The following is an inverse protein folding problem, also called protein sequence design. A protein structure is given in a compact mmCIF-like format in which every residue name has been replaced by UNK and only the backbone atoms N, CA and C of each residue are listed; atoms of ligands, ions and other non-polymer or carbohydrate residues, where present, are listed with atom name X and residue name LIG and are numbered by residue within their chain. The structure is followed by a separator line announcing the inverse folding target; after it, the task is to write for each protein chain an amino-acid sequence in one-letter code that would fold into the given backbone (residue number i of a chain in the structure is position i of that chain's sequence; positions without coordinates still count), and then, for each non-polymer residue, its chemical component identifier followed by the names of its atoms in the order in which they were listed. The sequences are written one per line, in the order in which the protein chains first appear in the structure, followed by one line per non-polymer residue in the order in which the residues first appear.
data_IF_558294730908
#
_entry.id   IF_558294730908
#
_cell.length_a   1.000
_cell.length_b   1.000
_cell.length_c   1.000
_cell.angle_alpha   90.00
_cell.angle_beta   90.00
_cell.angle_gamma   90.00
#
_symmetry.space_group_name_H-M   'P 1'
#
loop_
_entity.id
_entity.type
_entity.pdbx_description
1 polymer ?
#
# COMPACT_ATOMS: atom_id res chain seq x y z
N UNK A 1 35.25 29.19 32.49
CA UNK A 1 34.24 28.27 31.97
C UNK A 1 34.62 27.96 29.86
N UNK A 2 35.77 27.07 29.80
CA UNK A 2 36.12 26.96 28.71
C UNK A 2 34.86 25.97 27.77
N UNK A 3 33.54 26.71 26.88
CA UNK A 3 32.36 26.38 26.50
C UNK A 3 32.66 25.43 25.23
N UNK A 4 31.81 25.02 25.00
CA UNK A 4 31.71 23.93 23.91
C UNK A 4 31.43 24.51 22.59
N UNK A 5 31.04 25.76 22.53
CA UNK A 5 30.48 26.93 21.84
C UNK A 5 31.54 27.40 20.77
N UNK A 6 31.42 27.07 19.18
CA UNK A 6 32.10 27.77 18.71
C UNK A 6 33.60 26.02 18.03
N UNK A 7 33.38 25.58 18.77
CA UNK A 7 34.41 24.19 18.74
C UNK A 7 33.96 23.01 17.58
N UNK A 8 34.82 22.84 16.77
CA UNK A 8 34.35 21.87 15.50
C UNK A 8 34.31 20.34 16.69
N UNK A 9 33.24 20.38 17.02
CA UNK A 9 32.77 19.33 17.94
C UNK A 9 32.51 18.19 16.98
N UNK A 10 33.09 16.57 16.63
CA UNK A 10 32.14 15.14 16.31
C UNK A 10 31.03 15.29 16.93
N UNK A 11 29.90 14.86 15.61
CA UNK A 11 28.75 14.91 16.23
C UNK A 11 28.83 12.81 17.23
N UNK A 12 27.65 13.14 17.86
CA UNK A 12 27.53 12.70 18.91
C UNK A 12 26.98 11.19 18.56
N UNK A 13 26.53 11.13 17.31
CA UNK A 13 25.71 10.10 16.06
C UNK A 13 26.31 9.37 15.64
N UNK A 14 27.68 9.44 15.35
CA UNK A 14 28.19 9.29 14.07
C UNK A 14 28.83 7.75 14.81
N UNK A 15 28.84 7.19 16.17
CA UNK A 15 29.48 5.65 16.33
C UNK A 15 28.04 5.29 15.80
N UNK A 16 27.12 5.22 16.34
CA UNK A 16 25.65 4.57 15.98
C UNK A 16 25.12 4.39 14.89
N UNK A 17 25.21 5.83 14.01
CA UNK A 17 24.86 5.46 12.43
C UNK A 17 26.03 4.15 11.78
N UNK A 18 27.26 5.23 11.34
CA UNK A 18 28.14 4.49 10.91
C UNK A 18 28.55 2.75 11.25
N UNK A 19 27.84 2.34 12.51
CA UNK A 19 28.08 0.57 12.63
C UNK A 19 26.88 0.24 12.70
N UNK A 20 25.82 0.92 12.12
CA UNK A 20 24.43 0.20 11.87
C UNK A 20 23.73 -0.02 13.36
N UNK A 21 24.01 0.41 14.50
CA UNK A 21 23.60 0.19 15.27
C UNK A 21 22.59 1.40 16.04
N UNK A 22 22.29 2.31 14.99
CA UNK A 22 21.61 3.45 14.57
C UNK A 22 19.70 2.62 14.51
N UNK A 23 19.03 2.78 15.10
CA UNK A 23 17.31 2.11 14.77
C UNK A 23 16.40 3.33 14.16
N UNK A 24 16.07 3.07 13.63
CA UNK A 24 14.71 3.81 12.82
C UNK A 24 13.52 2.77 13.14
N UNK A 25 12.36 3.40 12.04
CA UNK A 25 11.39 2.71 12.35
C UNK A 25 10.70 1.56 12.45
N UNK A 26 11.16 1.39 10.93
CA UNK A 26 11.42 0.12 10.28
C UNK A 26 12.22 -1.04 10.74
N UNK A 27 13.08 -0.84 11.48
CA UNK A 27 14.04 -1.42 12.74
C UNK A 27 13.30 -2.22 14.07
N UNK A 28 11.93 -1.91 14.19
CA UNK A 28 11.24 -1.88 15.75
C UNK A 28 10.59 -3.16 15.27
N UNK A 29 10.41 -4.50 16.18
CA UNK A 29 9.66 -5.39 16.01
C UNK A 29 9.18 -5.60 17.49
N UNK A 30 7.61 -5.66 17.20
CA UNK A 30 6.78 -6.05 18.29
C UNK A 30 5.64 -7.51 18.31
N UNK A 31 5.91 -8.37 19.45
CA UNK A 31 5.15 -9.32 19.68
C UNK A 31 3.77 -9.11 18.62
N UNK A 32 3.25 -9.96 17.84
CA UNK A 32 1.77 -9.86 16.83
C UNK A 32 1.72 -8.52 15.97
N UNK A 33 2.92 -7.97 15.85
CA UNK A 33 2.76 -6.65 14.87
C UNK A 33 2.55 -7.08 13.67
N UNK A 34 1.72 -6.73 12.56
CA UNK A 34 0.98 -6.90 11.86
C UNK A 34 1.82 -5.63 10.51
N UNK A 35 1.62 -5.83 9.03
CA UNK A 35 2.04 -4.97 8.72
C UNK A 35 0.90 -4.48 7.40
N UNK A 36 1.26 -3.40 6.78
CA UNK A 36 0.14 -2.76 6.37
C UNK A 36 0.34 -1.94 5.25
N UNK A 37 -0.09 -2.52 4.28
CA UNK A 37 0.21 -2.33 2.45
C UNK A 37 -0.59 -1.47 2.10
N UNK A 38 -0.81 0.27 1.53
CA UNK A 38 -1.92 0.94 0.74
C UNK A 38 -2.05 -0.02 -0.42
N UNK A 39 -3.36 0.27 -1.25
CA UNK A 39 -3.49 0.13 -2.12
C UNK A 39 -3.86 1.60 -2.81
N UNK A 40 -3.41 2.22 -4.03
CA UNK A 40 -3.66 3.50 -4.10
C UNK A 40 -3.97 3.43 -5.87
N UNK A 41 -4.80 4.28 -6.37
CA UNK A 41 -5.27 4.62 -7.45
C UNK A 41 -4.31 5.30 -8.44
N UNK A 42 -3.76 4.36 -9.49
CA UNK A 42 -2.89 4.61 -10.91
C UNK A 42 -3.51 6.09 -11.67
N UNK A 43 -4.87 6.66 -10.74
CA UNK A 43 -5.61 7.48 -11.91
C UNK A 43 -5.61 9.19 -11.08
N UNK A 44 -5.03 10.42 -11.79
CA UNK A 44 -4.85 11.66 -11.15
C UNK A 44 -6.43 11.72 -10.93
N UNK A 45 -7.64 11.20 -11.54
CA UNK A 45 -8.64 12.03 -10.92
C UNK A 45 -10.08 10.63 -11.90
N UNK A 46 -10.74 10.11 -11.12
CA UNK A 46 -12.23 9.18 -11.11
C UNK A 46 -12.94 8.87 -10.34
N UNK A 47 -14.38 8.46 -10.40
CA UNK A 47 -14.98 8.38 -9.41
C UNK A 47 -14.78 6.90 -9.49
N UNK A 48 -14.65 6.41 -8.56
CA UNK A 48 -14.67 5.18 -7.33
C UNK A 48 -16.39 4.35 -7.63
N UNK A 49 -16.63 3.55 -8.37
CA UNK A 49 -17.30 3.11 -8.58
C UNK A 49 -17.72 1.51 -8.10
N UNK A 50 -16.80 0.83 -7.21
CA UNK A 50 -16.72 0.15 -6.28
C UNK A 50 -15.66 -0.89 -5.91
N UNK A 51 -15.14 -0.88 -4.92
CA UNK A 51 -13.97 -1.85 -4.54
C UNK A 51 -13.94 -3.43 -4.63
N UNK A 52 -13.43 -4.18 -5.21
CA UNK A 52 -13.31 -5.53 -5.16
C UNK A 52 -12.53 -6.25 -3.87
N UNK A 53 -12.78 -6.57 -2.88
CA UNK A 53 -11.48 -7.06 -1.80
C UNK A 53 -11.52 -8.12 -1.60
N UNK A 54 -12.43 -9.23 -1.68
CA UNK A 54 -12.77 -10.85 -2.38
C UNK A 54 -11.46 -11.48 -2.51
N UNK A 55 -10.59 -11.19 -3.34
CA UNK A 55 -9.71 -12.01 -3.88
C UNK A 55 -8.50 -11.62 -2.28
N UNK A 56 -8.29 -10.05 -1.89
CA UNK A 56 -7.22 -10.29 -1.01
C UNK A 56 -7.49 -10.48 -0.06
N UNK A 57 -9.11 -10.46 1.07
CA UNK A 57 -9.37 -11.26 1.85
C UNK A 57 -8.93 -12.80 2.21
N UNK A 58 -9.11 -13.31 0.79
CA UNK A 58 -8.89 -14.74 0.85
C UNK A 58 -7.73 -15.27 0.72
N UNK A 59 -6.65 -14.09 0.66
CA UNK A 59 -5.45 -14.29 0.46
C UNK A 59 -4.27 -14.83 1.40
N UNK A 60 -3.76 -15.72 2.07
CA UNK A 60 -2.54 -15.85 2.82
C UNK A 60 -2.06 -14.90 3.67
N UNK A 61 -2.26 -14.68 4.94
CA UNK A 61 -1.69 -14.32 5.71
C UNK A 61 -2.35 -12.69 5.85
N UNK A 62 -3.15 -12.78 5.73
CA UNK A 62 -4.03 -11.78 5.85
C UNK A 62 -5.09 -11.47 6.50
N UNK A 63 -5.20 -10.32 7.60
CA UNK A 63 -5.33 -10.12 8.47
C UNK A 63 -6.49 -9.10 8.63
N UNK A 64 -6.69 -8.27 7.47
CA UNK A 64 -7.86 -7.74 7.35
C UNK A 64 -7.75 -6.61 5.90
N UNK A 65 -8.62 -6.38 5.19
CA UNK A 65 -8.96 -5.75 4.25
C UNK A 65 -9.53 -4.29 4.44
N UNK A 66 -9.26 -2.76 5.06
CA UNK A 66 -10.14 -2.21 4.90
C UNK A 66 -10.31 -0.99 3.90
N UNK A 67 -11.49 -0.46 3.43
CA UNK A 67 -11.65 0.43 2.90
C UNK A 67 -12.38 1.62 3.21
N UNK A 68 -12.58 2.76 2.44
CA UNK A 68 -13.14 3.96 2.76
C UNK A 68 -14.69 3.54 3.71
N UNK A 69 -15.40 2.52 3.59
CA UNK A 69 -16.53 2.02 4.02
C UNK A 69 -16.01 1.41 5.96
N UNK A 70 -15.14 1.04 5.93
CA UNK A 70 -14.56 0.34 6.95
C UNK A 70 -14.11 1.69 7.73
N UNK A 71 -13.42 2.61 7.16
CA UNK A 71 -12.57 4.08 7.85
C UNK A 71 -13.43 4.98 8.49
N UNK A 72 -14.95 4.97 7.76
CA UNK A 72 -15.84 6.32 7.77
C UNK A 72 -15.93 6.76 9.37
N UNK A 73 -15.83 5.97 9.92
CA UNK A 73 -16.12 6.20 11.54
C UNK A 73 -14.52 6.95 12.18
N UNK A 74 -14.07 6.70 11.86
CA UNK A 74 -12.32 7.44 12.04
C UNK A 74 -12.64 8.95 11.26
N UNK A 75 -13.72 9.57 10.63
CA UNK A 75 -13.56 10.75 9.74
C UNK A 75 -12.50 11.28 8.95
N UNK A 76 -11.72 12.12 8.70
CA UNK A 76 -10.80 12.94 7.21
C UNK A 76 -9.89 13.37 8.84
N UNK A 77 -8.72 12.91 7.71
CA UNK A 77 -7.49 13.28 8.57
C UNK A 77 -7.69 15.03 8.70
N UNK A 78 -6.99 15.05 10.15
CA UNK A 78 -7.12 16.93 10.44
C UNK A 78 -6.00 17.42 9.73
N UNK A 79 -6.89 18.84 8.94
CA UNK A 79 -6.05 20.01 8.48
C UNK A 79 -4.91 20.50 9.65
N UNK A 80 -3.87 20.44 9.77
CA UNK A 80 -2.91 21.38 10.77
C UNK A 80 -2.67 22.82 10.04
N UNK A 81 -2.64 23.83 10.06
CA UNK A 81 -2.05 24.91 10.02
C UNK A 81 -1.39 25.63 10.77
N UNK A 82 -0.29 26.38 10.09
CA UNK A 82 -0.08 27.43 10.60
C UNK A 82 -0.93 28.52 10.87
N UNK A 83 -0.55 29.13 12.29
CA UNK A 83 -1.15 30.50 13.17
C UNK A 83 -1.19 31.69 11.50
N UNK A 84 -2.74 31.72 11.80
CA UNK A 84 -3.22 33.16 10.30
C UNK A 84 -3.14 32.33 8.75
N UNK A 85 -3.04 30.87 8.29
CA UNK A 85 -3.07 30.47 7.32
C UNK A 85 -4.61 29.93 7.25
N UNK A 86 -6.08 30.24 6.89
CA UNK A 86 -6.85 29.69 6.51
C UNK A 86 -6.66 29.00 4.99
N UNK A 87 -7.00 27.78 5.38
CA UNK A 87 -7.49 26.64 5.10
C UNK A 87 -8.87 26.67 4.50
N UNK A 88 -9.37 26.11 3.12
CA UNK A 88 -10.28 25.62 3.01
C UNK A 88 -11.21 23.82 3.84
N UNK A 89 -12.17 24.46 4.51
CA UNK A 89 -12.68 23.34 5.16
C UNK A 89 -13.06 22.37 3.89
N UNK A 90 -12.18 21.59 3.51
CA UNK A 90 -12.22 20.39 2.92
C UNK A 90 -11.91 18.80 3.28
N UNK A 91 -13.17 17.65 3.68
CA UNK A 91 -12.29 16.73 4.04
C UNK A 91 -11.14 15.92 3.18
N UNK A 92 -10.56 15.81 4.18
CA UNK A 92 -9.18 14.86 3.68
C UNK A 92 -9.51 13.74 3.80
N UNK A 93 -10.23 13.16 2.97
CA UNK A 93 -10.72 10.97 3.48
C UNK A 93 -9.30 10.42 3.89
N UNK A 94 -9.42 9.38 4.53
CA UNK A 94 -8.24 8.37 4.82
C UNK A 94 -7.76 7.61 3.63
N UNK A 95 -9.12 6.90 3.03
CA UNK A 95 -9.74 6.36 2.26
C UNK A 95 -10.36 6.73 0.89
N UNK A 96 -10.14 6.75 0.00
CA UNK A 96 -11.00 7.50 -1.36
C UNK A 96 -12.24 7.01 -1.57
N UNK A 97 -13.58 7.79 -1.09
CA UNK A 97 -14.50 7.21 -0.79
C UNK A 97 -15.10 7.17 -2.73
N UNK A 98 -15.63 8.55 -3.09
CA UNK A 98 -16.68 8.34 -4.39
C UNK A 98 -16.21 9.11 -5.26
N UNK A 99 -14.34 9.78 -5.11
CA UNK A 99 -13.60 9.89 -6.59
C UNK A 99 -12.31 9.46 -5.67
N UNK A 100 -11.23 9.68 -6.79
CA UNK A 100 -10.02 9.86 -6.39
C UNK A 100 -9.31 11.55 -7.00
N UNK A 101 -8.53 12.11 -6.25
CA UNK A 101 -8.89 13.22 -6.90
C UNK A 101 -7.08 13.60 -6.84
N UNK A 102 -6.17 12.64 -6.99
CA UNK A 102 -4.74 12.81 -7.11
C UNK A 102 -4.02 11.43 -7.82
N UNK A 103 -2.90 11.09 -8.62
CA UNK A 103 -2.48 10.21 -8.44
C UNK A 103 -1.65 9.37 -7.00
N UNK A 104 -1.89 8.24 -7.02
CA UNK A 104 -1.33 7.85 -6.23
C UNK A 104 -2.27 7.62 -4.33
N UNK A 105 -3.39 8.59 -4.63
CA UNK A 105 -4.57 8.51 -3.41
C UNK A 105 -4.61 7.43 -2.82
N UNK A 106 -5.06 6.92 -1.59
CA UNK A 106 -5.43 5.47 -1.14
C UNK A 106 -6.72 5.35 -1.48
N UNK A 107 -7.04 3.73 -1.76
CA UNK A 107 -8.17 3.47 -2.48
C UNK A 107 -8.82 2.66 -1.13
N UNK A 108 -8.07 1.94 -0.52
CA UNK A 108 -7.89 0.78 0.44
C UNK A 108 -6.91 0.43 1.29
N UNK A 109 -6.50 0.07 2.60
CA UNK A 109 -5.50 -0.73 2.81
C UNK A 109 -5.78 -2.64 3.61
N UNK A 110 -3.95 -3.27 3.07
CA UNK A 110 -4.58 -4.53 3.17
C UNK A 110 -3.01 -4.90 4.31
N UNK A 111 -4.21 -5.72 5.51
CA UNK A 111 -3.34 -5.85 6.70
C UNK A 111 -2.78 -6.88 7.06
N UNK A 112 -1.56 -7.51 6.90
CA UNK A 112 -1.08 -8.99 6.82
C UNK A 112 0.13 -9.55 7.91
N UNK A 113 0.15 -10.26 8.31
CA UNK A 113 0.85 -11.28 9.33
C UNK A 113 2.65 -10.77 8.69
N UNK A 114 2.91 -10.37 7.42
CA UNK A 114 4.27 -10.22 7.16
C UNK A 114 4.03 -9.39 5.64
N UNK A 115 5.37 -8.73 5.65
CA UNK A 115 5.29 -7.53 4.73
C UNK A 115 5.31 -8.13 3.40
N UNK A 116 5.91 -9.18 2.72
CA UNK A 116 5.63 -9.73 1.67
C UNK A 116 4.05 -10.51 1.45
N UNK A 117 3.51 -10.89 2.15
CA UNK A 117 1.40 -11.08 2.40
C UNK A 117 1.23 -10.13 1.97
N UNK A 118 1.12 -8.88 2.44
CA UNK A 118 0.31 -7.38 2.64
C UNK A 118 0.89 -6.97 1.44
N UNK A 119 2.19 -6.94 0.36
CA UNK A 119 2.23 -6.62 -1.34
C UNK A 119 1.38 -7.84 -1.94
N UNK A 120 1.80 -8.94 -1.85
CA UNK A 120 0.98 -10.03 -2.80
C UNK A 120 -0.10 -9.66 -2.60
N UNK A 121 -1.22 -9.58 -1.79
CA UNK A 121 -2.46 -9.51 -1.21
C UNK A 121 -2.91 -7.89 -2.13
N UNK A 122 -2.30 -7.09 -2.06
CA UNK A 122 -2.20 -5.74 -2.50
C UNK A 122 -2.16 -5.75 -3.92
N UNK A 123 -1.17 -6.62 -4.28
CA UNK A 123 -1.01 -7.12 -5.71
C UNK A 123 -2.23 -8.10 -6.92
N UNK A 124 -2.69 -9.28 -5.87
CA UNK A 124 -4.11 -9.79 -5.81
C UNK A 124 -5.32 -8.67 -6.08
N UNK A 125 -5.56 -7.98 -5.60
CA UNK A 125 -6.42 -6.92 -5.70
C UNK A 125 -6.53 -5.79 -6.64
N UNK A 126 -4.98 -5.20 -7.16
CA UNK A 126 -4.77 -4.65 -8.23
C UNK A 126 -5.19 -5.13 -9.59
N UNK A 127 -5.11 -6.97 -9.44
CA UNK A 127 -4.68 -7.72 -10.95
C UNK A 127 -5.99 -8.72 -11.39
N UNK A 128 -6.59 -9.27 -10.06
CA UNK A 128 -7.48 -10.29 -10.32
C UNK A 128 -8.59 -9.56 -11.45
N UNK A 129 -8.69 -8.71 -11.61
CA UNK A 129 -9.79 -8.10 -12.60
C UNK A 129 -9.61 -8.07 -14.04
N UNK A 130 -8.51 -8.71 -14.27
CA UNK A 130 -7.60 -7.96 -15.61
C UNK A 130 -6.86 -9.61 -15.77
N UNK A 131 -7.68 -11.12 -15.92
CA UNK A 131 -6.71 -11.76 -16.91
C UNK A 131 -6.10 -11.77 -18.16
N UNK A 132 -5.00 -11.73 -17.96
CA UNK A 132 -4.12 -11.49 -19.35
C UNK A 132 -3.34 -9.81 -19.55
N UNK A 133 -3.40 -9.18 -18.50
CA UNK A 133 -2.42 -7.75 -18.27
C UNK A 133 -1.13 -8.10 -18.44
N UNK A 134 -0.56 -7.08 -19.64
CA UNK A 134 0.39 -7.18 -20.10
C UNK A 134 1.71 -6.51 -19.36
N UNK A 135 2.73 -7.12 -18.95
CA UNK A 135 4.04 -6.16 -18.23
C UNK A 135 3.75 -4.65 -18.23
N UNK A 136 3.31 -4.16 -19.03
CA UNK A 136 3.07 -2.69 -19.45
C UNK A 136 2.34 -2.05 -18.59
N UNK A 137 0.89 -2.87 -18.68
CA UNK A 137 -0.03 -2.74 -17.42
C UNK A 137 -0.16 -2.92 -16.21
N UNK A 138 0.84 -3.73 -15.98
CA UNK A 138 1.13 -4.52 -14.85
C UNK A 138 2.00 -3.19 -14.00
N UNK A 139 3.01 -2.64 -14.76
CA UNK A 139 4.02 -1.44 -14.20
C UNK A 139 3.02 -0.63 -13.72
N UNK A 140 2.03 -0.16 -14.74
CA UNK A 140 1.70 0.84 -14.83
C UNK A 140 0.48 1.04 -13.62
N UNK A 141 0.29 -0.53 -13.01
CA UNK A 141 -0.56 -0.66 -11.79
C UNK A 141 0.02 -1.01 -10.31
N UNK A 142 1.09 -0.94 -10.83
CA UNK A 142 2.18 -0.51 -9.84
C UNK A 142 3.06 0.46 -9.93
N UNK A 143 2.96 1.20 -10.67
CA UNK A 143 3.09 2.78 -10.33
C UNK A 143 2.43 3.20 -9.22
N UNK A 144 2.91 4.56 -8.67
CA UNK A 144 2.22 4.70 -7.24
C UNK A 144 2.20 3.76 -5.89
N UNK A 145 2.33 2.47 -6.27
CA UNK A 145 2.09 1.38 -5.02
C UNK A 145 3.20 0.66 -4.72
N UNK A 146 4.48 0.43 -5.42
CA UNK A 146 5.88 0.21 -4.54
C UNK A 146 6.62 0.89 -5.11
N UNK A 147 8.04 0.67 -4.32
CA UNK A 147 9.12 1.27 -4.76
C UNK A 147 9.94 1.23 -5.87
N UNK A 148 10.17 1.89 -7.12
CA UNK A 148 10.75 1.94 -8.54
C UNK A 148 11.90 1.16 -8.38
N UNK A 149 12.98 0.66 -7.04
CA UNK A 149 14.29 0.96 -7.13
C UNK A 149 15.13 -0.18 -7.65
N UNK A 150 14.62 -1.52 -8.46
CA UNK A 150 15.09 -2.20 -9.21
C UNK A 150 14.36 -2.45 -10.89
N UNK A 151 13.41 -1.52 -11.19
CA UNK A 151 12.66 -1.60 -12.36
C UNK A 151 11.53 -2.36 -12.03
N UNK A 152 10.98 -2.78 -11.10
CA UNK A 152 9.78 -3.66 -10.47
C UNK A 152 10.22 -4.83 -11.65
N UNK A 153 11.45 -5.28 -11.40
CA UNK A 153 11.82 -7.04 -12.63
C UNK A 153 10.89 -8.29 -11.74
N UNK A 154 11.92 -7.94 -10.69
CA UNK A 154 11.39 -9.22 -9.23
C UNK A 154 9.38 -8.92 -9.05
N UNK A 155 9.60 -7.63 -8.95
CA UNK A 155 7.76 -7.66 -8.30
C UNK A 155 6.79 -8.34 -9.83
N UNK A 156 7.34 -7.65 -10.94
CA UNK A 156 6.39 -8.02 -12.00
C UNK A 156 6.32 -9.23 -12.61
N UNK A 157 7.23 -10.46 -12.25
CA UNK A 157 7.82 -11.57 -12.37
C UNK A 157 6.70 -12.15 -11.37
N UNK A 158 6.65 -12.09 -10.14
CA UNK A 158 5.38 -12.11 -8.59
C UNK A 158 4.76 -12.06 -9.11
N UNK A 159 4.20 -10.29 -9.64
CA UNK A 159 2.92 -10.23 -10.04
C UNK A 159 2.13 -11.30 -11.22
N UNK A 160 3.21 -11.71 -12.20
CA UNK A 160 2.90 -12.60 -13.11
C UNK A 160 2.16 -13.61 -12.43
N UNK A 161 3.21 -14.64 -11.82
CA UNK A 161 2.62 -15.60 -11.25
C UNK A 161 1.81 -15.65 -9.97
N UNK A 162 1.09 -14.72 -9.76
CA UNK A 162 -0.32 -14.42 -8.87
C UNK A 162 -1.63 -14.41 -9.88
N UNK A 163 -1.17 -13.59 -11.18
CA UNK A 163 -2.20 -13.25 -12.72
C UNK A 163 -2.23 -15.16 -12.28
N UNK A 164 -1.47 -15.84 -13.18
CA UNK A 164 -1.63 -16.94 -13.47
C UNK A 164 -2.46 -17.92 -12.45
N UNK A 165 -1.92 -17.79 -10.97
CA UNK A 165 -2.29 -18.64 -10.33
C UNK A 165 -4.10 -18.10 -9.88
N UNK A 166 -4.01 -17.02 -9.46
CA UNK A 166 -5.04 -16.46 -9.86
C UNK A 166 -6.41 -17.08 -10.82
N UNK A 167 -5.51 -16.96 -12.21
CA UNK A 167 -6.15 -17.35 -13.34
C UNK A 167 -6.94 -18.89 -13.49
N UNK A 168 -5.54 -19.49 -13.12
CA UNK A 168 -5.64 -21.02 -12.61
C UNK A 168 -7.03 -21.37 -11.35
N UNK A 169 -7.53 -20.81 -10.49
CA UNK A 169 -8.00 -20.75 -9.57
C UNK A 169 -9.46 -20.04 -10.07
N UNK A 170 -9.70 -19.54 -10.59
CA UNK A 170 -10.78 -19.02 -11.35
C UNK A 170 -11.40 -20.15 -12.20
N UNK A 171 -10.26 -20.66 -13.42
CA UNK A 171 -11.26 -22.12 -13.66
C UNK A 171 -11.38 -23.32 -13.56
N UNK A 172 -11.16 -23.56 -11.75
CA UNK A 172 -10.97 -24.54 -11.68
C UNK A 172 -12.46 -24.60 -10.62
N UNK A 173 -12.75 -23.63 -10.90
CA UNK A 173 -14.46 -22.91 -9.84
C UNK A 173 -15.44 -23.26 -10.82
N UNK A 174 -14.90 -23.17 -12.06
CA UNK A 174 -16.65 -23.41 -12.83
C UNK A 174 -17.19 -24.75 -12.85
N UNK A 175 -18.03 -24.61 -12.10
CA UNK A 175 -19.01 -25.96 -11.99
C UNK A 175 -19.29 -26.62 -13.38
N UNK A 176 -19.15 -27.82 -13.62
CA UNK A 176 -20.05 -28.51 -14.93
C UNK A 176 -20.84 -28.16 -15.23
N UNK A 177 -21.54 -27.48 -16.69
CA UNK A 177 -22.51 -26.80 -17.02
C UNK A 177 -23.70 -28.43 -17.11
N UNK A 178 -24.58 -28.50 -16.70
CA UNK A 178 -25.13 -29.95 -17.22
C UNK A 178 -26.00 -29.24 -17.87
N UNK A 179 -25.78 -29.26 -19.47
CA UNK A 179 -26.17 -29.59 -20.62
C UNK A 179 -28.02 -30.40 -20.13
N UNK A 180 -29.01 -29.11 -20.70
CA UNK A 180 -30.34 -29.82 -21.27
C UNK A 180 -30.70 -29.50 -22.72
#
# INVERSE_FOLDING_TARGET
MTGWTGQPARRVEDERLLTGAGRCVDDIALPGMLQLMAVRSPLAHAHVRGIDVSAARAAPGVAAVVTHADAAALGSLPIVTENGVQAADVPIPLLASDRVRFDGEPVAAVIATSRAAAVDAALVSLLAGQPGATDEQIRRGLEGNLCRCTGYTPIVAAARSVIEAAGAAAADGAAPTRGR
#
